data_IF_008009199723
#
_entry.id   IF_008009199723
#
_cell.length_a   1.000
_cell.length_b   1.000
_cell.length_c   1.000
_cell.angle_alpha   90.00
_cell.angle_beta   90.00
_cell.angle_gamma   90.00
#
_symmetry.space_group_name_H-M   'P 1'
#
loop_
_entity.id
_entity.type
_entity.pdbx_description
1 polymer ?
#
# COMPACT_ATOMS: atom_id res chain seq x y z
N UNK A 1 19.29 -3.11 -7.82
CA UNK A 1 18.43 -2.36 -6.96
C UNK A 1 18.07 -2.79 -5.50
N UNK A 2 18.60 -2.53 -4.38
CA UNK A 2 18.55 -3.17 -3.15
C UNK A 2 17.00 -3.42 -2.45
N UNK A 3 16.51 -4.83 -2.77
CA UNK A 3 15.58 -5.07 -2.00
C UNK A 3 15.55 -4.97 -0.57
N UNK A 4 14.17 -4.17 0.01
CA UNK A 4 14.06 -4.20 1.57
C UNK A 4 14.24 -5.54 1.95
N UNK A 5 14.68 -5.50 3.36
CA UNK A 5 13.66 -7.18 4.23
C UNK A 5 12.45 -7.09 4.24
N UNK A 6 11.96 -8.18 4.04
CA UNK A 6 9.97 -8.16 3.92
C UNK A 6 9.92 -9.08 4.97
N UNK A 7 8.94 -8.91 5.51
CA UNK A 7 8.18 -10.07 6.65
C UNK A 7 7.81 -11.26 5.94
N UNK A 8 8.70 -12.61 5.74
CA UNK A 8 8.55 -13.87 4.64
C UNK A 8 7.20 -14.57 5.19
N UNK A 9 6.60 -14.14 6.66
CA UNK A 9 4.98 -14.88 6.55
C UNK A 9 4.33 -14.35 6.04
N UNK A 10 4.15 -12.96 5.76
CA UNK A 10 2.89 -12.22 5.37
C UNK A 10 3.52 -12.35 3.79
N UNK A 11 4.49 -12.19 3.02
CA UNK A 11 4.71 -11.99 1.76
C UNK A 11 4.35 -13.58 1.24
N UNK A 12 4.49 -15.03 2.16
CA UNK A 12 4.08 -16.23 1.71
C UNK A 12 2.41 -16.42 1.43
N UNK A 13 2.17 -15.40 2.51
CA UNK A 13 0.26 -15.65 2.49
C UNK A 13 0.14 -14.72 1.62
N UNK A 14 0.56 -13.76 1.40
CA UNK A 14 -0.50 -13.11 -0.04
C UNK A 14 -0.24 -13.35 -1.06
N UNK A 15 1.29 -14.35 -1.31
CA UNK A 15 1.73 -14.82 -2.32
C UNK A 15 0.37 -15.92 -2.81
N UNK A 16 0.41 -16.45 -2.29
CA UNK A 16 -0.45 -17.61 -2.01
C UNK A 16 -2.20 -17.32 -2.69
N UNK A 17 -2.36 -16.09 -2.28
CA UNK A 17 -4.14 -15.39 -2.63
C UNK A 17 -4.35 -15.77 -3.75
N UNK A 18 -5.35 -16.33 -3.97
CA UNK A 18 -5.86 -16.75 -5.73
C UNK A 18 -6.21 -15.39 -6.44
N UNK A 19 -6.77 -14.02 -5.39
CA UNK A 19 -7.13 -13.07 -5.65
C UNK A 19 -6.09 -12.08 -5.71
N UNK A 20 -4.64 -12.61 -5.87
CA UNK A 20 -3.23 -11.65 -5.59
C UNK A 20 -3.48 -10.94 -7.57
N UNK A 21 -3.51 -9.42 -7.51
CA UNK A 21 -3.52 -8.59 -9.02
C UNK A 21 -2.18 -8.61 -9.34
N UNK A 22 -2.04 -7.95 -10.44
CA UNK A 22 -0.44 -7.68 -11.02
C UNK A 22 0.08 -8.89 -11.53
N UNK A 23 1.65 -8.41 -11.51
CA UNK A 23 2.37 -9.51 -12.79
C UNK A 23 3.18 -9.80 -12.03
N UNK A 24 2.63 -10.35 -10.12
CA UNK A 24 3.66 -10.82 -9.48
C UNK A 24 5.25 -10.86 -9.76
N UNK A 25 5.34 -9.44 -9.66
CA UNK A 25 7.25 -8.70 -9.88
C UNK A 25 7.31 -9.16 -11.36
N UNK A 26 6.56 -9.69 -12.12
CA UNK A 26 7.21 -9.12 -13.28
C UNK A 26 7.11 -8.18 -14.07
N UNK A 27 6.04 -7.16 -13.81
CA UNK A 27 6.27 -5.93 -14.50
C UNK A 27 7.61 -5.21 -14.46
N UNK A 28 7.86 -3.90 -15.81
CA UNK A 28 8.96 -3.60 -15.33
C UNK A 28 8.93 -2.24 -14.27
N UNK A 29 9.79 -2.02 -13.95
CA UNK A 29 9.80 -0.62 -12.97
C UNK A 29 8.78 0.56 -13.35
N UNK A 30 7.91 0.94 -12.48
CA UNK A 30 6.96 2.45 -13.23
C UNK A 30 5.88 2.11 -13.89
N UNK A 31 5.74 1.10 -14.40
CA UNK A 31 4.85 0.13 -15.30
C UNK A 31 3.29 0.82 -14.25
N UNK A 32 3.16 0.64 -13.26
CA UNK A 32 2.31 0.10 -12.67
C UNK A 32 2.41 1.23 -11.15
N UNK A 33 2.08 2.13 -11.04
CA UNK A 33 1.47 2.47 -9.50
C UNK A 33 0.08 1.65 -8.46
N UNK A 34 0.65 1.60 -6.97
CA UNK A 34 -0.54 1.59 -5.94
C UNK A 34 -0.82 2.43 -5.95
N UNK A 35 -2.49 2.51 -6.07
CA UNK A 35 -3.37 4.01 -5.08
C UNK A 35 -3.77 3.33 -4.43
N UNK A 36 -3.86 4.26 -3.12
CA UNK A 36 -4.22 4.21 -1.68
C UNK A 36 -5.61 5.56 -1.53
N UNK A 37 -6.76 3.99 -1.52
CA UNK A 37 -8.22 4.80 -0.74
C UNK A 37 -7.61 5.50 1.29
N UNK A 38 -7.58 6.82 0.72
CA UNK A 38 -7.24 7.26 2.06
C UNK A 38 -9.06 7.08 3.46
N UNK A 39 -10.23 7.15 2.53
CA UNK A 39 -10.76 6.67 3.28
C UNK A 39 -11.16 5.32 3.82
N UNK A 40 -10.52 4.31 3.26
CA UNK A 40 -10.06 3.22 3.85
C UNK A 40 -9.19 3.00 4.74
N UNK A 41 -7.67 3.44 4.53
CA UNK A 41 -6.54 3.18 4.90
C UNK A 41 -6.53 3.47 6.11
N UNK A 42 -5.76 2.44 6.81
CA UNK A 42 -5.76 2.60 8.59
C UNK A 42 -4.15 2.59 9.20
N UNK A 43 -3.21 2.85 8.13
CA UNK A 43 -1.81 3.06 7.98
C UNK A 43 -1.60 1.48 9.35
N UNK A 44 -2.05 0.13 8.74
CA UNK A 44 -1.44 -0.78 9.65
C UNK A 44 -0.02 -1.59 8.98
N UNK A 45 0.91 -0.86 8.24
CA UNK A 45 1.97 -1.30 7.22
C UNK A 45 2.07 -2.93 6.84
N UNK A 46 1.18 -3.30 6.59
CA UNK A 46 0.92 -4.67 6.28
C UNK A 46 1.75 -4.72 4.61
N UNK A 47 1.21 -3.14 3.67
CA UNK A 47 1.80 -3.07 2.50
C UNK A 47 3.51 -2.50 2.48
N UNK A 48 3.79 -2.13 3.40
CA UNK A 48 5.01 -2.33 3.77
C UNK A 48 6.24 -3.30 4.26
N UNK A 49 5.48 -4.04 5.19
CA UNK A 49 6.27 -5.31 5.07
C UNK A 49 6.48 -6.48 4.10
N UNK A 50 5.26 -6.07 3.08
CA UNK A 50 4.98 -7.06 1.99
C UNK A 50 5.64 -6.70 0.79
N UNK A 51 5.95 -5.44 0.95
CA UNK A 51 6.85 -4.54 -0.41
C UNK A 51 8.10 -4.90 -0.49
N UNK A 52 8.65 -5.67 -1.70
CA UNK A 52 10.32 -5.68 -1.43
C UNK A 52 10.97 -4.69 -2.20
N UNK A 53 10.49 -3.75 -2.67
CA UNK A 53 10.96 -2.54 -3.70
C UNK A 53 10.68 -1.58 -2.75
N UNK A 54 10.44 -1.46 -1.08
CA UNK A 54 9.89 -0.85 -0.78
C UNK A 54 9.45 1.08 -1.14
N UNK A 55 8.30 0.55 -1.86
CA UNK A 55 7.71 1.37 -2.31
C UNK A 55 6.54 2.56 -1.44
N UNK A 56 6.70 1.91 -0.25
CA UNK A 56 5.26 1.96 0.55
C UNK A 56 6.39 2.63 1.85
N UNK A 57 5.63 4.05 2.68
CA UNK A 57 6.07 4.24 3.80
C UNK A 57 5.13 4.33 4.17
N UNK A 58 4.70 4.07 5.99
CA UNK A 58 3.74 4.43 7.10
C UNK A 58 4.04 6.19 7.30
N UNK A 59 3.18 7.01 7.51
CA UNK A 59 3.57 7.85 8.28
C UNK A 59 2.22 8.30 8.89
N UNK A 60 2.23 9.86 9.52
CA UNK A 60 0.79 10.83 9.79
C UNK A 60 -0.05 10.81 8.48
N UNK A 61 -1.14 11.26 8.32
CA UNK A 61 -1.60 11.59 7.97
C UNK A 61 -1.23 13.08 7.92
N UNK A 62 -1.07 14.25 6.63
CA UNK A 62 -1.05 15.28 6.58
C UNK A 62 -2.22 16.25 6.85
N UNK A 63 -2.37 17.21 7.81
CA UNK A 63 -3.39 17.75 7.40
C UNK A 63 -3.71 18.16 6.43
N UNK A 64 -3.32 18.59 5.03
CA UNK A 64 -4.38 18.44 4.13
C UNK A 64 -5.16 17.41 3.46
N UNK A 65 -4.07 16.02 3.54
CA UNK A 65 -4.88 14.87 3.62
C UNK A 65 -6.19 14.40 4.59
N UNK A 66 -5.68 14.98 5.88
CA UNK A 66 -6.55 15.05 6.93
C UNK A 66 -7.93 15.50 6.85
N UNK A 67 -7.66 16.84 6.25
CA UNK A 67 -8.58 18.01 5.70
C UNK A 67 -9.56 17.68 5.02
N UNK A 68 -9.17 16.40 3.61
CA UNK A 68 -10.07 16.34 3.07
C UNK A 68 -10.72 14.86 2.99
N UNK A 69 -10.57 14.32 4.11
CA UNK A 69 -11.65 13.10 4.72
C UNK A 69 -13.15 13.86 4.82
N UNK A 70 -14.32 13.21 4.93
CA UNK A 70 -15.33 13.44 5.20
C UNK A 70 -15.51 13.17 6.62
N UNK A 71 -16.25 14.10 7.28
CA UNK A 71 -16.43 14.40 8.70
C UNK A 71 -16.02 13.11 9.47
N UNK A 72 -17.21 12.18 9.45
CA UNK A 72 -17.29 10.60 9.79
C UNK A 72 -15.91 9.89 9.84
N UNK A 73 -15.24 10.09 8.77
CA UNK A 73 -13.78 9.72 7.74
C UNK A 73 -12.69 10.15 9.23
N UNK A 74 -12.86 11.48 9.46
CA UNK A 74 -11.70 12.47 10.51
C UNK A 74 -12.04 11.66 11.38
N UNK A 75 -13.03 11.54 11.85
CA UNK A 75 -13.47 10.89 13.28
C UNK A 75 -12.70 9.31 13.49
N UNK A 76 -13.14 8.91 12.21
CA UNK A 76 -12.29 7.32 12.15
C UNK A 76 -10.76 7.27 12.22
N UNK A 77 -10.14 8.40 11.67
CA UNK A 77 -8.34 8.48 11.54
C UNK A 77 -8.42 8.58 12.69
N UNK A 78 -8.64 10.12 13.69
CA UNK A 78 -8.26 9.74 14.98
C UNK A 78 -8.18 8.73 16.08
N UNK A 79 -9.55 7.81 15.77
CA UNK A 79 -9.57 6.83 16.64
C UNK A 79 -8.46 5.81 16.06
N UNK A 80 -8.00 5.16 14.94
CA UNK A 80 -6.93 4.63 14.17
C UNK A 80 -5.53 5.29 14.62
N UNK A 81 -5.31 6.53 15.03
CA UNK A 81 -3.92 6.85 15.48
C UNK A 81 -3.53 7.99 13.94
N UNK A 82 -4.30 8.56 13.21
CA UNK A 82 -3.92 9.22 12.51
C UNK A 82 -2.93 8.54 11.47
N UNK A 83 -2.67 7.64 11.63
CA UNK A 83 -1.92 7.11 10.22
C UNK A 83 -2.52 6.30 9.12
N UNK A 84 -1.30 6.72 7.99
CA UNK A 84 -1.57 6.55 6.70
C UNK A 84 -0.56 5.65 5.99
N UNK A 85 -0.49 5.38 4.72
CA UNK A 85 0.73 4.89 3.90
C UNK A 85 0.23 6.14 2.85
N UNK A 86 1.93 6.66 2.18
CA UNK A 86 2.29 6.83 1.41
C UNK A 86 3.25 6.18 0.44
N UNK A 87 3.68 6.76 -0.81
CA UNK A 87 4.02 5.78 -1.68
C UNK A 87 5.30 6.51 -2.50
N UNK A 88 6.45 7.24 -2.15
CA UNK A 88 7.59 7.90 -2.51
C UNK A 88 8.14 7.66 -3.62
N UNK A 89 8.17 5.87 -3.47
CA UNK A 89 8.81 5.25 -4.52
C UNK A 89 8.12 3.94 -5.22
N UNK A 90 6.40 5.16 -5.91
CA UNK A 90 5.56 4.59 -6.61
C UNK A 90 6.34 4.06 -7.98
N UNK A 91 7.49 4.74 -8.52
CA UNK A 91 7.95 4.41 -9.78
C UNK A 91 9.01 3.07 -9.43
N UNK A 92 9.08 2.65 -8.51
CA UNK A 92 10.09 1.08 -8.14
C UNK A 92 8.93 0.02 -8.14
N UNK A 93 7.56 0.38 -8.33
CA UNK A 93 6.67 -0.78 -8.37
C UNK A 93 7.24 -1.38 -9.39
N UNK A 94 6.74 -2.79 -9.26
CA UNK A 94 6.83 -3.86 -10.32
C UNK A 94 6.05 -5.07 -10.27
N UNK A 95 4.59 -4.09 -9.99
CA UNK A 95 3.07 -5.12 -10.16
C UNK A 95 3.16 -6.02 -8.94
N UNK A 96 3.48 -6.10 -8.24
CA UNK A 96 3.78 -7.10 -7.52
C UNK A 96 2.03 -7.62 -6.58
N UNK A 97 1.27 -7.10 -6.49
CA UNK A 97 0.44 -7.67 -6.21
C UNK A 97 -0.01 -7.53 -4.54
N UNK A 98 1.09 -7.79 -4.02
CA UNK A 98 1.53 -8.41 -2.66
C UNK A 98 0.73 -7.64 -1.69
N UNK A 99 0.66 -6.57 -1.98
CA UNK A 99 0.64 -5.00 -0.78
C UNK A 99 -1.07 -4.63 -1.01
N UNK A 100 -1.54 -5.48 -2.07
CA UNK A 100 -3.11 -5.19 -2.59
C UNK A 100 -4.30 -6.93 -1.42
N UNK A 101 -3.10 -7.89 -1.58
CA UNK A 101 -4.16 -9.02 -0.83
C UNK A 101 -3.62 -8.77 0.78
N UNK A 102 -2.52 -7.83 1.01
CA UNK A 102 -2.40 -8.11 2.24
C UNK A 102 -2.74 -7.00 2.66
N UNK A 103 -3.51 -5.55 2.67
CA UNK A 103 -3.83 -4.85 2.75
C UNK A 103 -5.29 -5.38 3.74
N UNK A 104 -5.75 -5.33 5.33
CA UNK A 104 -6.67 -5.70 6.04
C UNK A 104 -7.49 -5.30 5.62
N UNK A 105 -7.29 -3.53 4.89
CA UNK A 105 -8.60 -2.89 4.62
C UNK A 105 -8.96 -2.90 3.52
N UNK A 106 -8.57 -3.24 2.54
CA UNK A 106 -8.44 -3.54 1.00
C UNK A 106 -8.63 -1.95 0.44
N UNK A 107 -7.45 -1.49 1.20
CA UNK A 107 -7.59 0.32 0.92
C UNK A 107 -6.41 0.60 -0.81
N UNK A 108 -6.13 -0.99 -1.08
CA UNK A 108 -4.79 -0.54 -2.30
C UNK A 108 -5.64 -1.14 -3.08
N UNK A 109 -5.09 -0.39 -4.61
CA UNK A 109 -5.25 -1.25 -6.45
C UNK A 109 -3.83 -0.93 -7.15
N UNK A 110 -3.83 -1.55 -8.15
CA UNK A 110 -2.68 -1.51 -8.68
C UNK A 110 -2.96 -0.56 -10.00
N UNK A 111 -2.74 0.45 -10.59
CA UNK A 111 -3.11 0.87 -11.67
C UNK A 111 -1.92 1.23 -12.82
N UNK A 112 -2.16 0.99 -13.91
CA UNK A 112 -0.81 1.11 -15.33
C UNK A 112 -0.72 2.67 -15.57
N UNK A 113 0.58 3.33 -15.95
CA UNK A 113 0.83 4.33 -15.80
C UNK A 113 1.20 4.10 -17.03
N UNK A 114 0.09 4.82 -18.04
CA UNK A 114 0.64 5.24 -19.19
C UNK A 114 1.33 5.65 -20.05
#
# INVERSE_FOLDING_TARGET
MSTKKTNPAKVRKAAADPKRPGEACLAPAGKWVPVIDRDRCEGKADCEEVCPYNVFEVGQLTDTDYRALPFGLRIKARLHGKKTVYTPHADACQACGLCVVACPERAITLVAVA
#
